data_IF_760574847389
#
_entry.id   IF_760574847389
#
_cell.length_a   1.000
_cell.length_b   1.000
_cell.length_c   1.000
_cell.angle_alpha   90.00
_cell.angle_beta   90.00
_cell.angle_gamma   90.00
#
_symmetry.space_group_name_H-M   'P 1'
#
loop_
_entity.id
_entity.type
_entity.pdbx_description
1 polymer ?
#
# COMPACT_ATOMS: atom_id res chain seq x y z
N UNK A 1 -28.50 -30.91 13.41
CA UNK A 1 -28.96 -30.46 12.81
C UNK A 1 -28.10 -29.09 12.41
N UNK A 2 -27.82 -29.65 10.93
CA UNK A 2 -26.38 -28.47 10.75
C UNK A 2 -27.91 -27.89 9.50
N UNK A 3 -28.07 -26.31 9.29
CA UNK A 3 -28.76 -25.54 8.73
C UNK A 3 -29.27 -24.35 9.68
N UNK A 4 -28.90 -23.86 9.75
CA UNK A 4 -28.67 -22.40 8.91
C UNK A 4 -28.29 -21.30 9.42
N UNK A 5 -27.14 -21.30 9.33
CA UNK A 5 -26.24 -20.08 9.40
C UNK A 5 -25.10 -19.53 8.28
N UNK A 6 -26.04 -19.40 7.26
CA UNK A 6 -25.69 -19.34 6.00
C UNK A 6 -26.78 -17.77 5.03
N UNK A 7 -27.23 -17.57 6.06
CA UNK A 7 -28.47 -16.31 5.29
C UNK A 7 -28.02 -15.29 6.96
N UNK A 8 -27.69 -14.62 6.69
CA UNK A 8 -27.40 -12.81 6.54
C UNK A 8 -26.00 -12.40 6.44
N UNK A 9 -24.88 -13.05 5.24
CA UNK A 9 -24.01 -12.03 5.29
C UNK A 9 -24.27 -11.53 4.64
N UNK A 10 -25.13 -10.96 3.80
CA UNK A 10 -26.01 -10.12 2.73
C UNK A 10 -26.45 -8.64 3.23
N UNK A 11 -26.12 -8.16 4.57
CA UNK A 11 -26.22 -6.79 4.92
C UNK A 11 -24.65 -5.85 5.50
N UNK A 12 -23.51 -6.31 5.27
CA UNK A 12 -22.54 -5.46 5.39
C UNK A 12 -22.34 -5.06 4.39
N UNK A 13 -22.83 -5.24 3.22
CA UNK A 13 -22.05 -4.13 1.98
C UNK A 13 -23.40 -3.46 1.15
N UNK A 14 -22.46 -2.08 1.06
CA UNK A 14 -23.42 -0.95 0.24
C UNK A 14 -23.50 -0.16 1.82
N UNK A 15 -22.26 0.47 2.09
CA UNK A 15 -21.84 2.04 2.31
C UNK A 15 -20.33 2.55 2.63
N UNK A 16 -19.88 2.05 1.62
CA UNK A 16 -18.83 3.30 1.54
C UNK A 16 -18.05 3.25 -0.14
N UNK A 17 -18.56 3.23 -0.73
CA UNK A 17 -18.18 3.29 -2.12
C UNK A 17 -17.70 4.57 -2.60
N UNK A 18 -17.87 5.98 -1.24
CA UNK A 18 -17.57 7.70 -1.63
C UNK A 18 -16.38 7.90 -1.35
N UNK A 19 -15.65 6.66 -0.49
CA UNK A 19 -13.87 7.42 0.04
C UNK A 19 -13.22 6.21 -0.16
N UNK A 20 -12.58 6.19 -1.48
CA UNK A 20 -11.13 6.00 -1.76
C UNK A 20 -10.74 4.31 -1.09
N UNK A 21 -11.12 3.60 -2.07
CA UNK A 21 -10.58 1.83 -2.69
C UNK A 21 -9.31 1.92 -3.54
N UNK A 22 -9.10 3.34 -3.66
CA UNK A 22 -7.33 2.69 -4.76
C UNK A 22 -6.44 2.13 -4.44
N UNK A 23 -6.54 1.62 -3.30
CA UNK A 23 -4.93 0.54 -2.81
C UNK A 23 -5.82 -0.63 -2.32
N UNK A 24 -7.00 -0.63 -2.05
CA UNK A 24 -7.62 -1.96 -1.40
C UNK A 24 -7.66 -3.10 -2.45
N UNK A 25 -7.37 -4.29 -2.34
CA UNK A 25 -7.47 -5.40 -2.94
C UNK A 25 -9.27 -5.60 -3.34
N UNK A 26 -9.43 -5.66 -4.30
CA UNK A 26 -10.97 -6.06 -4.48
C UNK A 26 -10.92 -7.48 -4.64
N UNK A 27 -12.08 -8.69 -4.21
CA UNK A 27 -12.10 -10.12 -4.53
C UNK A 27 -11.79 -10.68 -5.78
N UNK A 28 -12.14 -9.87 -6.65
CA UNK A 28 -11.41 -10.00 -7.77
C UNK A 28 -10.60 -10.87 -8.51
N UNK A 29 -9.79 -9.63 -7.52
CA UNK A 29 -8.32 -9.43 -7.95
C UNK A 29 -7.64 -10.50 -7.29
N UNK A 30 -8.19 -10.88 -6.37
CA UNK A 30 -7.74 -12.40 -5.37
C UNK A 30 -7.76 -13.56 -6.34
N UNK A 31 -9.34 -13.76 -6.88
CA UNK A 31 -9.74 -14.49 -7.63
C UNK A 31 -8.75 -14.81 -8.86
N UNK A 32 -8.67 -13.96 -9.69
CA UNK A 32 -8.07 -13.70 -11.05
C UNK A 32 -6.18 -13.39 -10.75
N UNK A 33 -6.44 -13.05 -9.51
CA UNK A 33 -4.96 -12.98 -9.25
C UNK A 33 -4.07 -11.68 -9.80
N UNK A 34 -4.82 -11.09 -10.60
CA UNK A 34 -4.52 -9.66 -11.43
C UNK A 34 -3.90 -8.39 -9.97
N UNK A 35 -2.88 -8.20 -10.15
CA UNK A 35 -2.42 -7.22 -9.08
C UNK A 35 -2.27 -5.46 -9.88
N UNK A 36 -2.15 -5.92 -11.30
CA UNK A 36 -1.77 -4.37 -12.08
C UNK A 36 -2.33 -3.28 -11.69
N UNK A 37 -3.36 -3.08 -11.06
CA UNK A 37 -3.81 -1.65 -10.53
C UNK A 37 -3.45 -0.88 -9.51
N UNK A 38 -3.21 -2.10 -8.24
CA UNK A 38 -2.62 -1.97 -6.78
C UNK A 38 -1.15 -1.66 -7.44
N UNK A 39 -0.48 -1.88 -8.31
CA UNK A 39 0.94 -2.37 -8.77
C UNK A 39 1.45 -1.01 -9.58
N UNK A 40 0.00 -0.31 -10.38
CA UNK A 40 0.16 1.19 -11.15
C UNK A 40 0.47 1.91 -10.16
N UNK A 41 -0.26 2.12 -9.13
CA UNK A 41 -0.80 3.30 -8.14
C UNK A 41 0.41 3.36 -7.17
N UNK A 42 1.14 1.99 -6.88
CA UNK A 42 2.38 2.20 -5.96
C UNK A 42 3.42 2.76 -6.82
N UNK A 43 3.76 2.22 -8.22
CA UNK A 43 4.75 2.44 -8.95
C UNK A 43 4.10 3.99 -9.26
N UNK A 44 3.00 5.03 -9.21
CA UNK A 44 2.96 6.43 -9.57
C UNK A 44 3.28 6.92 -8.26
N UNK A 45 2.97 6.49 -7.42
CA UNK A 45 3.24 7.08 -6.23
C UNK A 45 5.08 7.29 -5.71
N UNK A 46 5.69 6.07 -6.13
CA UNK A 46 6.90 6.09 -6.04
C UNK A 46 7.98 7.02 -7.23
N UNK A 47 7.41 7.14 -8.52
CA UNK A 47 7.50 7.80 -9.94
C UNK A 47 7.71 9.46 -9.28
N UNK A 48 6.54 9.79 -8.93
CA UNK A 48 5.81 11.31 -8.15
C UNK A 48 6.83 11.61 -7.49
N UNK A 49 7.12 11.00 -6.68
CA UNK A 49 7.97 11.21 -5.58
C UNK A 49 10.03 10.94 -5.71
N UNK A 50 10.16 10.73 -6.97
CA UNK A 50 11.80 9.73 -7.18
C UNK A 50 12.98 10.30 -6.79
N UNK A 51 12.92 11.49 -6.90
CA UNK A 51 13.87 12.57 -6.31
C UNK A 51 14.01 12.36 -5.04
N UNK A 52 13.10 12.13 -3.93
CA UNK A 52 12.38 12.33 -2.03
C UNK A 52 12.78 10.72 -2.00
N UNK A 53 12.46 9.97 -2.70
CA UNK A 53 12.82 8.64 -2.74
C UNK A 53 14.75 8.02 -3.29
N UNK A 54 14.92 8.84 -3.64
CA UNK A 54 16.78 8.94 -4.24
C UNK A 54 17.33 9.25 -2.68
N UNK A 55 16.77 10.58 -2.40
CA UNK A 55 17.59 10.77 -1.01
C UNK A 55 17.44 9.83 0.36
N UNK A 56 16.04 9.50 0.22
CA UNK A 56 15.69 8.26 1.38
C UNK A 56 16.59 7.43 0.86
N UNK A 57 16.84 6.99 -0.03
CA UNK A 57 17.98 5.40 -0.23
C UNK A 57 19.64 5.45 0.04
N UNK A 58 20.03 7.34 -0.53
CA UNK A 58 21.38 7.19 -0.13
C UNK A 58 21.70 7.42 1.06
N UNK A 59 20.56 8.11 2.06
CA UNK A 59 20.48 8.11 3.61
C UNK A 59 20.17 6.79 3.85
N UNK A 60 20.54 5.90 3.77
CA UNK A 60 20.06 4.51 4.15
C UNK A 60 18.66 4.48 4.62
N UNK A 61 17.78 5.20 4.90
CA UNK A 61 16.69 5.29 5.41
C UNK A 61 15.89 4.18 6.04
N UNK A 62 15.97 3.24 5.06
CA UNK A 62 14.87 2.04 4.99
C UNK A 62 15.45 0.92 6.41
N UNK A 63 16.67 1.24 6.61
CA UNK A 63 17.95 0.69 7.39
C UNK A 63 17.73 0.51 8.85
N UNK A 64 17.15 2.22 8.88
CA UNK A 64 17.07 2.94 10.81
C UNK A 64 16.33 3.99 10.28
N UNK A 65 15.03 3.64 10.76
CA UNK A 65 13.86 4.42 10.52
C UNK A 65 13.39 4.99 11.76
N UNK A 66 14.50 5.09 12.63
CA UNK A 66 14.00 6.10 14.40
C UNK A 66 14.82 7.21 13.86
N UNK A 67 15.99 7.15 13.46
CA UNK A 67 16.64 8.23 13.38
C UNK A 67 17.22 8.73 11.96
N UNK A 68 16.07 9.37 11.13
CA UNK A 68 16.14 9.88 10.29
C UNK A 68 17.09 11.05 10.28
N UNK A 69 18.62 11.26 9.21
CA UNK A 69 19.18 12.46 8.55
C UNK A 69 17.74 13.63 8.68
N UNK A 70 18.85 14.91 8.89
CA UNK A 70 18.05 16.29 8.56
C UNK A 70 17.28 16.05 7.10
N UNK A 71 18.44 15.66 6.27
CA UNK A 71 17.83 15.99 4.94
C UNK A 71 17.12 14.51 4.64
N UNK A 72 16.84 13.35 5.44
CA UNK A 72 15.91 12.36 5.02
C UNK A 72 14.60 12.95 5.79
N UNK A 73 14.53 13.81 6.63
CA UNK A 73 13.55 14.67 7.23
C UNK A 73 13.07 15.35 6.23
N UNK A 74 13.71 16.47 5.51
CA UNK A 74 13.39 17.36 4.47
C UNK A 74 12.57 16.27 3.17
N UNK A 75 13.31 15.56 3.13
CA UNK A 75 12.61 14.18 2.03
C UNK A 75 11.43 14.06 2.46
N UNK A 76 10.92 13.03 3.92
CA UNK A 76 9.73 12.98 4.16
C UNK A 76 8.59 13.81 3.99
N UNK A 77 9.07 15.53 4.38
CA UNK A 77 8.12 16.25 4.29
C UNK A 77 7.65 16.76 3.39
N UNK A 78 8.38 16.69 2.03
CA UNK A 78 8.24 16.70 0.86
C UNK A 78 7.50 15.80 0.12
N UNK A 79 7.75 14.94 0.46
CA UNK A 79 6.64 13.58 0.08
C UNK A 79 5.71 13.83 0.49
N UNK A 80 4.98 13.96 2.02
CA UNK A 80 4.17 14.51 2.58
C UNK A 80 3.36 15.56 2.10
N UNK A 81 3.77 16.35 2.05
CA UNK A 81 3.05 17.63 0.74
C UNK A 81 2.90 17.04 -0.46
N UNK A 82 3.41 16.41 -1.25
CA UNK A 82 3.48 16.14 -2.61
C UNK A 82 1.73 15.09 -2.67
N UNK A 83 0.77 16.46 -3.17
CA UNK A 83 -0.47 15.80 -3.82
C UNK A 83 -0.89 15.45 -4.76
N UNK A 84 0.02 15.27 -5.57
CA UNK A 84 0.33 14.35 -7.41
C UNK A 84 0.26 13.00 -7.39
N UNK A 85 0.32 12.37 -6.50
CA UNK A 85 0.55 10.78 -6.22
C UNK A 85 -0.91 10.52 -5.75
N UNK A 86 -1.74 9.43 -6.23
CA UNK A 86 -3.05 8.87 -6.15
C UNK A 86 -3.08 9.07 -3.94
N UNK A 87 -1.86 7.99 -4.21
CA UNK A 87 -2.21 8.13 -2.91
C UNK A 87 -2.22 8.99 -2.06
N UNK A 88 -1.39 10.34 -2.05
CA UNK A 88 -1.14 11.24 -1.33
C UNK A 88 -2.35 11.99 -1.29
N UNK A 89 -2.86 11.87 -2.75
CA UNK A 89 -4.44 12.93 -2.66
C UNK A 89 -5.52 12.36 -1.66
N UNK A 90 -5.62 11.49 -1.72
CA UNK A 90 -6.73 10.21 -1.41
C UNK A 90 -6.38 10.32 0.11
N UNK A 91 -5.63 9.94 0.57
CA UNK A 91 -5.10 9.39 2.36
C UNK A 91 -4.77 10.57 3.12
N UNK A 92 -3.86 11.51 2.46
CA UNK A 92 -3.37 12.21 3.27
C UNK A 92 -4.43 13.00 4.76
N UNK A 93 -5.88 12.90 4.10
CA UNK A 93 -6.35 13.23 5.48
C UNK A 93 -7.23 12.04 6.14
N UNK A 94 -6.80 11.13 6.10
CA UNK A 94 -6.87 9.83 6.67
C UNK A 94 -5.77 8.81 7.09
N UNK A 95 -5.04 8.67 7.38
CA UNK A 95 -3.39 8.29 7.41
C UNK A 95 -3.76 6.61 7.58
N UNK A 96 -4.32 6.70 8.89
CA UNK A 96 -4.63 5.24 9.25
C UNK A 96 -5.53 4.39 8.86
N UNK A 97 -6.18 4.76 8.39
CA UNK A 97 -7.39 4.04 7.01
C UNK A 97 -5.96 3.72 6.17
N UNK A 98 -4.75 3.97 5.51
CA UNK A 98 -3.90 3.68 4.35
C UNK A 98 -3.17 2.84 5.14
N UNK A 99 -2.54 3.35 6.44
CA UNK A 99 -1.90 2.42 6.47
C UNK A 99 -2.80 0.74 7.52
N UNK A 100 -4.04 0.66 7.46
CA UNK A 100 -4.61 -0.38 7.68
C UNK A 100 -5.00 -1.26 6.25
N UNK A 101 -4.98 -0.66 5.12
CA UNK A 101 -5.10 -0.85 3.84
C UNK A 101 -4.11 -1.86 3.18
N UNK A 102 -2.67 -0.89 3.36
CA UNK A 102 -1.26 -1.39 3.23
C UNK A 102 -0.63 -2.36 4.07
N UNK A 103 -0.67 -2.68 5.46
CA UNK A 103 -1.28 -3.77 6.17
C UNK A 103 -1.67 -5.05 5.57
N UNK A 104 -2.89 -4.87 5.23
CA UNK A 104 -4.19 -5.91 4.88
C UNK A 104 -3.35 -6.79 3.65
N UNK A 105 -3.06 -5.37 2.50
CA UNK A 105 -2.11 -6.08 1.09
C UNK A 105 -1.05 -6.69 1.68
N UNK A 106 0.13 -6.28 2.35
CA UNK A 106 1.28 -7.34 3.07
C UNK A 106 1.07 -8.32 3.71
N UNK A 107 -0.29 -8.74 4.44
CA UNK A 107 -0.53 -9.80 5.23
C UNK A 107 -1.12 -10.59 4.21
N UNK A 108 -1.75 -10.10 2.96
CA UNK A 108 -2.69 -10.68 1.92
C UNK A 108 -1.46 -11.75 1.26
N UNK A 109 -0.36 -10.83 0.75
CA UNK A 109 0.65 -11.26 -0.36
C UNK A 109 1.47 -12.24 0.33
N UNK A 110 1.91 -12.14 2.05
CA UNK A 110 3.13 -13.17 2.69
C UNK A 110 1.84 -14.28 2.70
N UNK A 111 0.60 -14.45 2.55
CA UNK A 111 -0.01 -15.51 2.89
C UNK A 111 -0.37 -16.09 1.18
N UNK A 112 -0.07 -16.20 0.26
CA UNK A 112 -0.27 -16.21 -0.74
C UNK A 112 0.60 -17.25 -1.38
N UNK A 113 0.38 -18.62 -1.68
CA UNK A 113 1.30 -19.44 -2.58
C UNK A 113 1.04 -18.95 -3.57
N UNK A 114 2.21 -18.66 -4.59
CA UNK A 114 2.08 -18.48 -5.85
C UNK A 114 2.52 -19.63 -6.62
N UNK A 115 1.55 -20.04 -7.54
CA UNK A 115 2.05 -21.18 -8.44
C UNK A 115 3.50 -21.08 -9.07
N UNK A 116 3.60 -21.57 -10.03
CA UNK A 116 4.80 -21.52 -10.68
C UNK A 116 4.77 -20.71 -12.13
N UNK A 117 4.37 -19.56 -11.68
CA UNK A 117 4.21 -18.66 -12.87
C UNK A 117 5.01 -17.29 -12.37
N UNK A 118 6.55 -17.35 -13.30
CA UNK A 118 6.97 -16.39 -13.45
C UNK A 118 7.07 -14.96 -13.02
N UNK A 119 5.87 -13.65 -14.14
CA UNK A 119 5.11 -13.04 -14.35
C UNK A 119 4.40 -12.88 -13.11
N UNK A 120 4.03 -13.50 -12.51
CA UNK A 120 2.85 -13.37 -11.40
C UNK A 120 3.71 -13.10 -10.16
N UNK A 121 4.81 -14.28 -9.88
CA UNK A 121 5.91 -13.80 -8.65
C UNK A 121 6.58 -12.71 -8.91
N UNK A 122 6.86 -11.83 -9.84
CA UNK A 122 7.96 -10.83 -9.36
C UNK A 122 6.44 -9.99 -9.41
N UNK A 123 5.39 -10.27 -10.56
CA UNK A 123 4.37 -8.36 -9.50
C UNK A 123 4.06 -8.88 -8.12
N UNK A 124 3.95 -10.16 -7.22
CA UNK A 124 3.52 -10.36 -6.16
C UNK A 124 5.02 -9.80 -5.28
N UNK A 125 5.85 -10.09 -5.91
CA UNK A 125 7.31 -9.26 -4.64
C UNK A 125 7.20 -7.92 -5.03
N UNK A 126 7.03 -7.09 -6.67
CA UNK A 126 7.27 -6.24 -6.61
C UNK A 126 6.14 -5.00 -5.69
N UNK A 127 4.79 -5.75 -5.40
CA UNK A 127 4.12 -5.07 -4.45
C UNK A 127 4.30 -5.33 -2.89
N UNK A 128 4.60 -6.02 -2.91
CA UNK A 128 5.44 -6.69 -1.77
C UNK A 128 6.79 -5.64 -0.88
N UNK A 129 7.19 -5.72 -1.74
CA UNK A 129 8.51 -4.45 -1.35
C UNK A 129 8.10 -3.26 -1.58
N UNK A 130 7.35 -3.01 -2.83
CA UNK A 130 6.90 -1.11 -2.33
C UNK A 130 6.04 -1.14 -1.89
N UNK A 131 4.75 -2.05 -1.03
CA UNK A 131 3.86 -1.81 -0.07
C UNK A 131 4.93 -1.89 1.51
N UNK A 132 5.43 -2.63 1.59
CA UNK A 132 6.92 -2.71 2.84
C UNK A 132 7.69 -1.23 2.86
N UNK A 133 7.75 -0.75 2.06
CA UNK A 133 8.85 0.64 1.56
C UNK A 133 7.84 1.80 2.34
N UNK A 134 6.48 1.53 1.36
CA UNK A 134 5.72 2.61 1.86
C UNK A 134 5.28 2.62 3.22
N UNK A 135 5.10 1.87 3.83
CA UNK A 135 4.78 1.85 5.34
C UNK A 135 5.45 2.27 6.07
N UNK A 136 6.91 2.01 5.47
CA UNK A 136 8.08 2.73 6.62
C UNK A 136 8.06 4.17 6.60
N UNK A 137 8.08 4.63 5.15
CA UNK A 137 7.84 6.21 4.85
C UNK A 137 6.20 6.78 5.60
N UNK A 138 5.33 6.11 5.47
CA UNK A 138 4.33 6.58 6.52
C UNK A 138 4.12 6.71 7.77
N UNK A 139 5.14 5.59 8.33
CA UNK A 139 5.21 5.37 9.72
C UNK A 139 6.13 6.52 10.19
N UNK A 140 7.25 6.98 9.12
CA UNK A 140 7.82 8.13 9.42
C UNK A 140 7.37 9.40 9.24
N UNK A 141 6.14 9.58 8.24
CA UNK A 141 5.56 10.38 8.53
C UNK A 141 4.45 11.29 9.16
N UNK A 142 3.80 10.28 10.13
CA UNK A 142 2.90 10.26 10.80
C UNK A 142 2.92 9.53 12.13
N UNK A 143 4.25 9.71 12.38
CA UNK A 143 4.54 8.98 13.95
C UNK A 143 4.14 10.41 14.91
#
# INVERSE_FOLDING_TARGET
MKKCKLLFIFLSLFSIEAWGGLLEMNDFEREDRKFNRILRILKDFYSVNADQIKILNEEKFFHNIATASSRAQEALIKIRSNQKARITENYSKKPQKLKKHLLKLQTYFEAVEVEDKPDLKQQVTDILEYTKALILILKAIWR
#
